data_IF_438964248823
#
_entry.id   IF_438964248823
#
_cell.length_a   1.000
_cell.length_b   1.000
_cell.length_c   1.000
_cell.angle_alpha   90.00
_cell.angle_beta   90.00
_cell.angle_gamma   90.00
#
_symmetry.space_group_name_H-M   'P 1'
#
loop_
_entity.id
_entity.type
_entity.pdbx_description
1 polymer ?
#
# COMPACT_ATOMS: atom_id res chain seq x y z
N UNK A 1 10.28 6.38 -31.56
CA UNK A 1 11.27 5.88 -30.57
C UNK A 1 9.69 5.77 -29.86
N UNK A 2 9.31 4.82 -29.26
CA UNK A 2 8.13 4.57 -28.09
C UNK A 2 8.57 4.12 -26.51
N UNK A 3 8.52 5.05 -25.65
CA UNK A 3 8.37 4.70 -24.40
C UNK A 3 7.11 3.99 -23.55
N UNK A 4 7.13 2.78 -23.39
CA UNK A 4 6.06 2.21 -22.85
C UNK A 4 6.35 2.30 -21.05
N UNK A 5 4.92 2.70 -20.67
CA UNK A 5 4.81 2.53 -18.87
C UNK A 5 3.60 1.74 -18.98
N UNK A 6 3.84 0.48 -17.74
CA UNK A 6 2.85 0.08 -17.30
C UNK A 6 3.70 -1.04 -15.78
N UNK A 7 2.74 -1.87 -15.51
CA UNK A 7 2.43 -2.60 -14.04
C UNK A 7 3.41 -4.24 -14.72
N UNK A 8 4.20 -4.45 -13.57
CA UNK A 8 4.59 -5.46 -13.69
C UNK A 8 4.11 -6.04 -12.44
N UNK A 9 3.61 -7.29 -12.36
CA UNK A 9 2.54 -8.50 -11.55
C UNK A 9 3.31 -9.51 -11.62
N UNK A 10 2.55 -10.17 -10.42
CA UNK A 10 2.72 -11.68 -10.40
C UNK A 10 1.72 -12.48 -10.28
N UNK A 11 1.24 -13.53 -11.25
CA UNK A 11 -0.04 -14.16 -10.66
C UNK A 11 -0.15 -15.11 -9.68
N UNK A 12 -1.24 -15.30 -9.20
CA UNK A 12 -1.67 -16.44 -8.32
C UNK A 12 -0.84 -17.25 -7.91
N UNK A 13 -1.09 -18.17 -9.33
CA UNK A 13 -0.35 -19.64 -9.31
C UNK A 13 1.25 -19.51 -10.13
N UNK A 14 2.19 -18.19 -10.21
CA UNK A 14 3.55 -17.79 -10.54
C UNK A 14 3.81 -18.07 -9.12
N UNK A 15 2.61 -17.57 -8.19
CA UNK A 15 3.41 -16.95 -6.74
C UNK A 15 3.87 -18.77 -6.26
N UNK A 16 2.55 -18.87 -6.21
CA UNK A 16 2.43 -20.10 -5.50
C UNK A 16 4.11 -21.45 -5.94
N UNK A 17 3.76 -21.19 -7.22
CA UNK A 17 5.49 -21.87 -7.74
C UNK A 17 6.36 -21.44 -7.51
N UNK A 18 6.49 -20.27 -7.24
CA UNK A 18 7.91 -19.48 -6.74
C UNK A 18 8.23 -19.82 -5.02
N UNK A 19 7.04 -20.32 -4.31
CA UNK A 19 7.21 -20.63 -2.90
C UNK A 19 7.57 -22.14 -2.83
N UNK A 20 6.74 -22.50 -3.45
CA UNK A 20 7.13 -23.90 -3.65
C UNK A 20 8.55 -24.22 -3.89
N UNK A 21 9.06 -23.59 -4.67
CA UNK A 21 10.85 -23.81 -4.98
C UNK A 21 11.35 -23.08 -4.10
N UNK A 22 10.80 -22.28 -3.26
CA UNK A 22 12.06 -21.66 -2.36
C UNK A 22 11.87 -22.52 -1.19
N UNK A 23 10.51 -23.17 -0.78
CA UNK A 23 10.40 -24.18 0.47
C UNK A 23 11.38 -25.50 0.19
N UNK A 24 11.56 -26.27 -1.30
CA UNK A 24 12.08 -27.44 -1.25
C UNK A 24 13.33 -26.78 -1.29
N UNK A 25 14.29 -25.44 -2.14
CA UNK A 25 15.77 -24.96 -1.30
C UNK A 25 15.78 -25.05 -0.04
N UNK A 26 14.81 -25.05 1.20
CA UNK A 26 14.92 -24.48 2.26
C UNK A 26 15.23 -22.79 2.57
N UNK A 27 14.80 -22.42 1.95
CA UNK A 27 15.09 -20.71 1.64
C UNK A 27 13.89 -19.91 2.18
N UNK A 28 13.66 -19.12 2.98
CA UNK A 28 12.26 -18.53 3.81
C UNK A 28 10.98 -18.12 2.34
N UNK A 29 10.21 -18.43 2.29
CA UNK A 29 8.83 -18.15 1.22
C UNK A 29 8.35 -16.81 1.58
N UNK A 30 8.22 -15.96 0.32
CA UNK A 30 8.03 -14.81 0.22
C UNK A 30 6.18 -14.45 0.51
N UNK A 31 5.76 -13.48 1.40
CA UNK A 31 4.63 -13.11 2.17
C UNK A 31 3.18 -13.41 0.84
N UNK A 32 4.20 -12.02 0.06
CA UNK A 32 2.90 -11.61 -1.14
C UNK A 32 3.48 -11.30 -2.57
N UNK A 33 2.23 -11.94 -3.65
CA UNK A 33 3.01 -12.06 -4.90
C UNK A 33 3.40 -10.10 -5.45
N UNK A 34 2.56 -9.03 -4.73
CA UNK A 34 2.88 -7.47 -5.30
C UNK A 34 4.57 -7.29 -4.65
N UNK A 35 5.11 -7.73 -3.13
CA UNK A 35 6.33 -7.15 -3.20
C UNK A 35 7.80 -8.60 -3.71
N UNK A 36 6.78 -9.70 -3.93
CA UNK A 36 7.55 -10.41 -4.83
C UNK A 36 8.33 -9.93 -6.17
N UNK A 37 6.76 -9.38 -6.93
CA UNK A 37 7.03 -9.18 -8.28
C UNK A 37 8.19 -7.43 -8.26
N UNK A 38 7.85 -7.10 -7.47
CA UNK A 38 8.29 -5.53 -6.89
C UNK A 38 9.90 -6.26 -6.75
N UNK A 39 10.18 -7.02 -5.67
CA UNK A 39 11.84 -7.57 -5.25
C UNK A 39 12.50 -8.29 -6.42
N UNK A 40 12.11 -8.78 -7.82
CA UNK A 40 12.24 -9.70 -8.74
C UNK A 40 12.36 -8.87 -9.77
N UNK A 41 11.94 -7.38 -10.19
CA UNK A 41 12.36 -6.57 -10.85
C UNK A 41 13.86 -5.68 -10.78
N UNK A 42 13.98 -5.81 -8.72
CA UNK A 42 15.23 -5.01 -8.28
C UNK A 42 16.77 -5.80 -8.39
N UNK A 43 16.65 -7.37 -8.61
CA UNK A 43 17.76 -8.42 -8.75
C UNK A 43 18.70 -7.15 -10.23
N UNK A 44 19.90 -7.38 -9.02
CA UNK A 44 21.05 -7.06 -9.54
C UNK A 44 21.48 -7.96 -10.61
N UNK A 45 21.47 -9.76 -10.23
CA UNK A 45 21.52 -10.67 -11.29
C UNK A 45 20.27 -10.76 -12.48
N UNK A 46 20.51 -10.62 -13.94
CA UNK A 46 19.12 -10.17 -14.93
C UNK A 46 18.58 -11.92 -14.64
N UNK A 47 19.46 -12.98 -14.26
CA UNK A 47 19.11 -14.66 -14.29
C UNK A 47 18.27 -14.84 -13.48
N UNK A 48 18.29 -14.28 -11.97
CA UNK A 48 17.26 -14.35 -11.17
C UNK A 48 15.55 -13.67 -11.46
N UNK A 49 15.92 -13.00 -12.20
CA UNK A 49 14.84 -11.89 -13.11
C UNK A 49 14.01 -12.93 -13.72
N UNK A 50 14.54 -13.29 -14.60
CA UNK A 50 14.67 -14.17 -15.67
C UNK A 50 14.30 -15.58 -15.30
N UNK A 51 14.36 -15.98 -14.16
CA UNK A 51 13.51 -17.11 -13.34
C UNK A 51 11.71 -17.09 -12.82
N UNK A 52 11.82 -15.86 -12.82
CA UNK A 52 10.43 -15.31 -11.69
C UNK A 52 9.69 -15.23 -13.33
N UNK A 53 8.42 -15.70 -13.08
CA UNK A 53 7.40 -15.94 -13.84
C UNK A 53 6.58 -14.46 -14.30
N UNK A 54 7.33 -13.27 -13.99
CA UNK A 54 6.66 -12.08 -14.07
C UNK A 54 5.29 -11.66 -15.50
N UNK A 55 4.73 -10.88 -15.12
CA UNK A 55 3.76 -10.75 -16.41
C UNK A 55 3.85 -8.92 -16.74
N UNK A 56 3.29 -8.51 -17.37
CA UNK A 56 3.35 -7.09 -17.65
C UNK A 56 2.04 -6.70 -18.20
N UNK A 57 1.96 -5.55 -17.86
CA UNK A 57 0.31 -4.90 -18.36
C UNK A 57 0.74 -3.47 -18.79
N UNK A 58 1.13 -2.65 -19.92
CA UNK A 58 1.09 -1.72 -20.55
C UNK A 58 -0.17 -0.59 -20.05
N UNK A 59 -0.31 0.13 -19.77
CA UNK A 59 -1.03 1.43 -19.63
C UNK A 59 -1.15 2.71 -20.01
N UNK A 60 0.28 3.18 -19.97
CA UNK A 60 0.50 4.35 -20.05
C UNK A 60 1.89 4.23 -21.29
N UNK A 61 2.36 5.68 -21.65
CA UNK A 61 3.60 6.03 -22.46
C UNK A 61 4.25 6.96 -22.03
N UNK A 62 5.89 7.42 -22.26
CA UNK A 62 6.67 8.20 -22.27
C UNK A 62 6.81 9.21 -23.74
N UNK A 63 7.72 9.48 -24.21
CA UNK A 63 8.30 9.34 -25.46
C UNK A 63 7.68 8.85 -26.26
N UNK A 64 7.30 9.55 -27.15
CA UNK A 64 7.11 8.80 -28.52
C UNK A 64 7.01 9.70 -29.83
N UNK A 65 7.52 9.33 -30.95
CA UNK A 65 7.83 9.61 -32.10
C UNK A 65 6.62 9.88 -33.09
N UNK A 66 5.54 9.99 -32.39
CA UNK A 66 4.11 10.28 -32.93
C UNK A 66 2.87 8.90 -32.49
N UNK A 67 1.89 9.85 -32.10
CA UNK A 67 0.96 9.71 -31.32
C UNK A 67 0.25 8.22 -32.26
N UNK A 68 0.02 7.08 -31.97
CA UNK A 68 -0.69 6.28 -32.81
C UNK A 68 -2.56 6.44 -32.68
N UNK A 69 -3.05 7.67 -31.88
CA UNK A 69 -4.33 8.10 -31.54
C UNK A 69 -4.28 9.38 -30.95
N UNK A 70 -5.37 9.83 -30.62
CA UNK A 70 -5.58 11.41 -29.97
C UNK A 70 -6.45 10.76 -28.91
N UNK A 71 -7.35 9.08 -28.15
CA UNK A 71 -7.47 9.28 -26.81
C UNK A 71 -6.67 7.99 -26.72
N UNK A 72 -7.29 8.42 -24.91
CA UNK A 72 -6.08 6.99 -23.94
C UNK A 72 -6.29 5.89 -24.85
N UNK A 73 -7.98 5.21 -25.02
CA UNK A 73 -7.96 3.82 -25.59
C UNK A 73 -7.36 3.83 -26.90
N UNK A 74 -7.55 4.55 -27.61
CA UNK A 74 -7.06 4.46 -29.01
C UNK A 74 -5.21 4.08 -28.75
N UNK A 75 -4.71 4.53 -27.82
CA UNK A 75 -3.18 4.37 -27.91
C UNK A 75 -3.20 2.97 -26.68
N UNK A 76 -4.34 2.89 -26.17
CA UNK A 76 -3.71 0.94 -25.84
C UNK A 76 -4.20 -0.31 -26.59
N UNK A 77 -5.34 0.76 -27.34
CA UNK A 77 -5.59 -0.45 -28.55
C UNK A 77 -4.30 -0.46 -29.46
N UNK A 78 -3.71 0.38 -29.60
CA UNK A 78 -2.36 0.33 -30.78
C UNK A 78 -1.50 -0.24 -29.28
N UNK A 79 -0.86 -0.09 -28.74
CA UNK A 79 0.11 -1.33 -27.68
C UNK A 79 -0.75 -1.86 -27.93
N UNK A 80 -1.68 -3.17 -28.13
CA UNK A 80 -2.14 -4.24 -28.13
C UNK A 80 -2.06 -5.12 -29.95
N UNK A 81 -2.45 -4.04 -30.29
CA UNK A 81 -2.22 -4.09 -31.95
C UNK A 81 -0.29 -4.43 -32.51
N UNK A 82 0.43 -3.63 -31.33
CA UNK A 82 1.70 -3.84 -31.44
C UNK A 82 2.42 -4.73 -30.85
N UNK A 83 1.73 -5.91 -30.50
CA UNK A 83 1.69 -6.92 -29.45
C UNK A 83 2.26 -6.74 -27.45
N UNK A 84 2.05 -5.71 -27.52
CA UNK A 84 1.93 -5.56 -26.07
C UNK A 84 0.74 -5.74 -24.97
N UNK A 85 1.35 -6.45 -23.75
CA UNK A 85 -0.15 -7.08 -22.63
C UNK A 85 -0.58 -5.70 -22.58
N UNK A 86 -2.00 -5.68 -22.58
CA UNK A 86 -3.05 -5.00 -21.99
C UNK A 86 -3.89 -5.67 -21.30
N UNK A 87 -4.23 -4.76 -19.78
CA UNK A 87 -5.55 -4.97 -19.51
C UNK A 87 -6.92 -5.24 -19.98
N UNK A 88 -7.73 -6.87 -19.88
CA UNK A 88 -8.42 -6.90 -20.90
C UNK A 88 -9.89 -6.57 -20.14
N UNK A 89 -9.80 -5.88 -19.06
CA UNK A 89 -10.70 -5.30 -18.23
C UNK A 89 -11.20 -3.87 -18.39
N UNK A 90 -10.19 -3.30 -19.28
CA UNK A 90 -10.12 -1.62 -19.96
C UNK A 90 -11.77 -1.53 -20.28
N UNK A 91 -12.35 -0.69 -19.98
CA UNK A 91 -13.73 0.15 -20.63
C UNK A 91 -13.89 1.13 -20.76
N UNK A 92 -14.06 1.42 -22.03
CA UNK A 92 -14.32 3.36 -22.25
C UNK A 92 -15.81 3.05 -21.61
N UNK A 93 -15.94 4.23 -20.78
CA UNK A 93 -17.30 4.79 -20.10
C UNK A 93 -17.63 6.24 -20.58
N UNK A 94 -18.98 6.40 -20.75
CA UNK A 94 -19.17 7.38 -21.28
C UNK A 94 -20.27 8.81 -20.23
N UNK A 95 -20.68 7.95 -19.13
CA UNK A 95 -21.49 8.78 -18.05
C UNK A 95 -20.51 7.84 -16.72
N UNK A 96 -20.86 8.13 -15.77
CA UNK A 96 -20.35 8.11 -14.03
C UNK A 96 -21.27 6.96 -13.70
N UNK A 97 -22.37 6.51 -14.08
CA UNK A 97 -22.87 5.44 -13.56
C UNK A 97 -22.79 4.09 -14.62
N UNK A 98 -21.72 4.36 -15.71
CA UNK A 98 -20.83 3.71 -16.57
C UNK A 98 -20.00 2.96 -15.53
N UNK A 99 -19.05 4.08 -14.81
CA UNK A 99 -17.88 3.70 -14.25
C UNK A 99 -17.99 3.17 -13.44
N UNK A 100 -19.21 3.51 -12.52
CA UNK A 100 -19.72 2.86 -10.97
C UNK A 100 -20.04 1.44 -11.74
N UNK A 101 -20.61 1.11 -12.18
CA UNK A 101 -21.18 0.10 -13.02
C UNK A 101 -20.07 -1.24 -13.13
N UNK A 102 -19.03 -0.94 -14.18
CA UNK A 102 -17.90 -1.35 -14.13
C UNK A 102 -16.85 -1.61 -12.92
N UNK A 103 -16.98 -0.55 -12.06
CA UNK A 103 -15.92 -0.57 -10.87
C UNK A 103 -17.06 -1.82 -9.86
N UNK A 104 -18.28 -1.98 -10.25
CA UNK A 104 -18.78 -3.25 -9.24
C UNK A 104 -18.48 -4.72 -9.81
N UNK A 105 -18.30 -4.34 -11.32
CA UNK A 105 -18.58 -5.14 -12.04
C UNK A 105 -16.93 -6.13 -11.88
N UNK A 106 -15.84 -5.42 -11.81
CA UNK A 106 -14.58 -5.17 -11.49
C UNK A 106 -14.44 -6.15 -9.91
N UNK A 107 -15.06 -5.47 -9.17
CA UNK A 107 -15.19 -5.87 -7.44
C UNK A 107 -15.24 -7.27 -7.20
N UNK A 108 -16.34 -7.62 -7.74
CA UNK A 108 -17.20 -8.69 -7.96
C UNK A 108 -16.66 -10.02 -8.24
N UNK A 109 -15.47 -9.52 -9.60
CA UNK A 109 -14.79 -10.51 -10.13
C UNK A 109 -12.99 -10.64 -9.73
N UNK A 110 -12.73 -9.88 -8.52
CA UNK A 110 -11.35 -9.50 -7.71
C UNK A 110 -11.01 -11.33 -7.62
N UNK A 111 -11.88 -11.68 -6.62
CA UNK A 111 -11.15 -12.79 -6.35
C UNK A 111 -10.89 -14.20 -7.52
N UNK A 112 -11.32 -14.09 -8.30
CA UNK A 112 -11.08 -14.69 -9.92
C UNK A 112 -9.61 -14.65 -10.39
N UNK A 113 -9.96 -13.41 -10.22
CA UNK A 113 -9.14 -12.53 -11.58
C UNK A 113 -7.40 -13.74 -11.65
N UNK A 114 -7.12 -14.20 -10.42
CA UNK A 114 -5.45 -14.96 -10.50
C UNK A 114 -4.96 -14.01 -10.04
N UNK A 115 -5.03 -12.70 -10.16
CA UNK A 115 -4.13 -11.40 -9.42
C UNK A 115 -4.37 -10.58 -8.99
N UNK A 116 -3.54 -9.96 -7.81
CA UNK A 116 -4.53 -9.25 -6.85
C UNK A 116 -4.29 -7.63 -7.72
N UNK A 117 -5.63 -6.82 -7.35
CA UNK A 117 -5.96 -5.71 -7.63
C UNK A 117 -6.24 -4.46 -6.35
N UNK A 118 -5.99 -3.62 -6.06
CA UNK A 118 -6.64 -2.89 -5.43
C UNK A 118 -7.61 -1.91 -5.48
N UNK A 119 -8.10 -1.65 -6.87
CA UNK A 119 -9.01 -0.88 -7.30
C UNK A 119 -8.92 -0.50 -9.01
N UNK A 120 -9.61 0.74 -8.83
CA UNK A 120 -9.47 1.24 -10.51
C UNK A 120 -8.69 2.34 -10.74
N UNK A 121 -8.30 2.82 -11.68
CA UNK A 121 -7.95 3.60 -12.65
C UNK A 121 -8.49 4.66 -13.08
N UNK A 122 -9.78 5.65 -13.46
CA UNK A 122 -10.40 6.15 -14.27
C UNK A 122 -9.54 7.64 -14.93
N UNK A 123 -9.71 7.59 -16.13
CA UNK A 123 -8.64 8.82 -17.06
C UNK A 123 -9.49 9.15 -17.92
N UNK A 124 -9.26 10.28 -17.98
CA UNK A 124 -9.53 10.96 -19.28
C UNK A 124 -9.75 10.42 -20.63
N UNK A 125 -10.72 10.36 -21.56
CA UNK A 125 -10.05 9.41 -22.81
C UNK A 125 -9.60 10.61 -24.19
N UNK A 126 -10.34 11.88 -23.70
CA UNK A 126 -9.48 12.52 -25.09
C UNK A 126 -7.96 12.86 -24.23
N UNK A 127 -6.85 12.97 -25.35
CA UNK A 127 -5.34 13.41 -25.15
C UNK A 127 -5.66 15.01 -25.36
N UNK A 128 -6.21 15.38 -25.36
CA UNK A 128 -6.14 16.96 -25.75
C UNK A 128 -6.87 17.33 -24.51
N UNK A 129 -7.89 16.50 -23.51
CA UNK A 129 -8.28 17.39 -22.77
C UNK A 129 -7.23 16.86 -21.09
N UNK A 130 -6.60 15.66 -21.44
CA UNK A 130 -5.85 15.40 -20.57
C UNK A 130 -4.54 16.61 -20.64
N UNK A 131 -3.89 17.10 -21.86
CA UNK A 131 -3.04 17.94 -21.41
C UNK A 131 -3.51 19.03 -21.21
N UNK A 132 -5.17 19.76 -21.55
CA UNK A 132 -5.75 21.15 -20.81
C UNK A 132 -5.94 21.10 -19.29
N UNK A 133 -6.38 19.69 -18.97
CA UNK A 133 -5.98 19.90 -17.42
C UNK A 133 -4.66 19.78 -16.52
N UNK A 134 -3.38 19.02 -17.32
CA UNK A 134 -1.96 18.91 -16.74
C UNK A 134 -2.25 18.24 -15.49
N UNK A 135 -1.11 18.89 -14.63
CA UNK A 135 -0.44 18.04 -13.79
C UNK A 135 -0.61 19.36 -12.68
N UNK A 136 -0.77 18.66 -11.54
CA UNK A 136 -0.15 19.11 -9.89
C UNK A 136 0.93 18.60 -9.32
N UNK A 137 2.06 18.74 -9.37
CA UNK A 137 3.08 18.18 -8.98
C UNK A 137 3.53 17.41 -9.99
N UNK A 138 3.78 16.09 -9.65
CA UNK A 138 3.91 14.75 -9.81
C UNK A 138 2.77 14.40 -10.00
N UNK A 139 1.42 14.64 -10.05
CA UNK A 139 -0.03 13.79 -9.88
C UNK A 139 -0.87 14.31 -11.18
N UNK A 140 -1.15 13.19 -11.68
CA UNK A 140 -2.08 13.90 -13.23
C UNK A 140 -3.86 14.79 -12.35
N UNK A 141 -4.06 15.42 -12.87
CA UNK A 141 -5.34 16.17 -13.29
C UNK A 141 -6.25 15.07 -13.80
N UNK A 142 -6.30 14.59 -14.40
CA UNK A 142 -6.93 13.56 -15.33
C UNK A 142 -7.38 12.22 -15.01
N UNK A 143 -6.78 11.94 -14.55
CA UNK A 143 -6.44 10.45 -14.04
C UNK A 143 -7.05 10.72 -12.41
N UNK A 144 -7.36 9.45 -11.76
CA UNK A 144 -8.06 9.29 -10.37
C UNK A 144 -8.36 7.82 -9.93
N UNK A 145 -7.39 7.59 -8.84
CA UNK A 145 -7.40 5.97 -8.48
C UNK A 145 -9.25 5.84 -7.44
N UNK A 146 -9.66 4.52 -7.53
CA UNK A 146 -10.77 4.38 -7.06
C UNK A 146 -10.50 3.38 -6.66
N UNK A 147 -10.33 2.70 -4.90
CA UNK A 147 -9.64 2.15 -4.34
C UNK A 147 -11.06 1.27 -3.97
N UNK A 148 -10.78 0.02 -4.20
CA UNK A 148 -12.05 -1.22 -3.42
C UNK A 148 -12.13 -0.53 -1.67
N UNK A 149 -13.04 -1.27 -0.95
CA UNK A 149 -13.09 -1.09 0.47
C UNK A 149 -11.66 -1.93 0.77
N UNK A 150 -11.12 -1.12 2.50
CA UNK A 150 -10.38 -2.06 2.95
C UNK A 150 -10.78 -3.15 3.47
N UNK A 151 -10.02 -4.58 3.55
CA UNK A 151 -10.70 -5.46 4.20
C UNK A 151 -10.28 -5.50 5.83
N UNK A 152 -11.25 -5.58 6.13
CA UNK A 152 -11.32 -5.62 8.07
C UNK A 152 -10.90 -6.82 8.64
N UNK A 153 -10.90 -6.44 9.81
CA UNK A 153 -10.87 -7.87 10.86
C UNK A 153 -10.42 -7.36 12.46
N UNK A 154 -11.55 -7.92 12.81
CA UNK A 154 -11.28 -7.98 15.05
C UNK A 154 -10.29 -8.99 15.10
N UNK A 155 -9.44 -8.14 16.28
CA UNK A 155 -8.72 -8.65 16.85
C UNK A 155 -8.05 -8.74 18.17
N UNK A 156 -7.23 -8.74 19.11
CA UNK A 156 -6.74 -8.43 19.92
C UNK A 156 -5.76 -7.67 20.28
N UNK A 157 -5.75 -6.10 20.69
CA UNK A 157 -4.69 -5.59 21.11
C UNK A 157 -3.42 -6.45 21.76
N UNK A 158 -2.53 -7.05 22.00
CA UNK A 158 -1.92 -7.73 23.16
C UNK A 158 -0.69 -6.42 23.53
N UNK A 159 -0.07 -5.83 22.80
CA UNK A 159 0.70 -4.75 22.97
C UNK A 159 1.10 -3.90 21.98
N UNK A 160 1.42 -2.55 23.05
CA UNK A 160 2.01 -1.78 21.60
C UNK A 160 3.53 -1.30 22.02
N UNK A 161 4.31 -1.27 21.08
CA UNK A 161 5.64 -1.66 20.98
C UNK A 161 6.10 -0.19 20.25
N UNK A 162 6.61 0.96 20.72
CA UNK A 162 7.45 2.04 19.86
C UNK A 162 8.77 1.33 19.22
N UNK A 163 8.70 1.73 18.03
CA UNK A 163 10.11 1.42 16.71
C UNK A 163 10.50 2.93 16.89
N UNK A 164 11.72 2.61 16.69
CA UNK A 164 12.81 4.38 16.57
C UNK A 164 13.12 3.84 15.15
N UNK A 165 12.61 5.16 14.24
CA UNK A 165 13.17 5.16 12.91
C UNK A 165 14.27 6.05 12.64
N UNK A 166 15.09 6.19 12.05
CA UNK A 166 16.10 6.60 11.06
C UNK A 166 16.37 7.92 11.36
N UNK A 167 15.26 8.88 11.82
CA UNK A 167 14.77 10.23 11.40
C UNK A 167 14.52 10.56 13.21
N UNK A 168 14.72 9.16 14.17
CA UNK A 168 14.34 9.91 15.28
C UNK A 168 12.85 9.90 15.83
N UNK A 169 11.94 9.63 14.75
CA UNK A 169 10.63 9.21 15.13
C UNK A 169 10.49 7.61 15.58
N UNK A 170 9.47 8.05 17.11
CA UNK A 170 9.26 7.29 17.65
C UNK A 170 7.56 6.85 17.10
N UNK A 171 7.78 5.67 16.17
CA UNK A 171 6.02 5.18 16.01
C UNK A 171 5.52 4.05 16.70
N UNK A 172 4.56 3.97 16.90
CA UNK A 172 3.85 2.76 17.78
C UNK A 172 3.08 2.00 17.01
N UNK A 173 3.62 0.61 17.16
CA UNK A 173 3.22 -0.57 16.47
C UNK A 173 1.93 -1.45 17.42
N UNK A 174 0.69 -1.67 16.64
CA UNK A 174 0.16 -2.70 18.05
C UNK A 174 0.69 -3.92 17.92
N UNK A 175 0.87 -4.61 18.19
CA UNK A 175 0.99 -6.29 18.49
C UNK A 175 -0.39 -6.64 19.03
N UNK A 176 -0.54 -8.06 17.89
CA UNK A 176 -2.15 -8.14 17.65
C UNK A 176 -2.08 -9.54 17.72
N UNK A 177 -3.34 -10.24 17.86
CA UNK A 177 -3.53 -11.66 18.44
C UNK A 177 -3.86 -12.13 16.71
N UNK A 178 -2.71 -12.75 15.96
CA UNK A 178 -2.17 -13.14 14.68
C UNK A 178 -3.85 -13.51 14.01
N UNK A 179 -4.61 -12.00 13.01
CA UNK A 179 -5.66 -12.29 12.61
C UNK A 179 -5.48 -12.68 11.04
N UNK A 180 -6.41 -13.22 10.19
CA UNK A 180 -6.35 -13.15 8.35
C UNK A 180 -6.97 -11.66 7.88
N UNK A 181 -6.44 -11.09 7.40
CA UNK A 181 -6.84 -10.06 6.36
C UNK A 181 -6.26 -10.15 5.20
N UNK A 182 -7.37 -9.51 4.29
CA UNK A 182 -6.96 -9.46 3.00
C UNK A 182 -5.82 -10.52 2.40
N UNK A 183 -6.44 -12.10 2.86
CA UNK A 183 -5.46 -13.19 2.82
C UNK A 183 -4.25 -13.45 3.20
N UNK A 184 -3.79 -12.53 3.55
CA UNK A 184 -2.68 -12.32 4.86
C UNK A 184 -2.64 -12.39 6.22
N UNK A 185 -1.59 -13.43 6.97
CA UNK A 185 -1.73 -13.25 8.10
C UNK A 185 -1.46 -11.89 9.25
N UNK A 186 -2.06 -11.53 10.22
CA UNK A 186 -1.10 -9.84 10.48
C UNK A 186 -1.49 -10.18 11.88
N UNK A 187 -0.41 -9.90 12.17
CA UNK A 187 0.21 -9.71 13.86
C UNK A 187 0.56 -8.45 14.44
N UNK A 188 0.64 -6.93 13.47
CA UNK A 188 1.15 -5.87 13.54
C UNK A 188 0.90 -5.17 12.39
N UNK A 189 0.13 -4.16 13.53
CA UNK A 189 -0.90 -2.90 12.54
C UNK A 189 0.01 -1.48 13.46
N UNK A 190 0.26 -0.87 12.29
CA UNK A 190 0.70 0.84 12.63
C UNK A 190 -0.54 1.55 13.79
N UNK A 191 -0.08 2.48 14.55
CA UNK A 191 -1.03 3.23 14.96
C UNK A 191 -0.53 4.40 14.99
N UNK A 192 0.04 4.76 14.59
CA UNK A 192 0.41 5.87 13.46
C UNK A 192 1.43 7.13 14.24
N UNK A 193 1.01 7.08 15.43
CA UNK A 193 1.57 8.45 16.52
C UNK A 193 0.58 8.44 17.82
N UNK A 194 1.13 9.23 18.58
CA UNK A 194 0.96 9.56 20.09
C UNK A 194 -0.80 9.85 19.67
N UNK A 195 -1.22 11.04 19.28
CA UNK A 195 -2.03 11.84 19.19
C UNK A 195 -3.11 10.43 18.54
N UNK A 196 -2.68 9.32 17.41
CA UNK A 196 -3.80 8.48 17.22
C UNK A 196 -4.01 7.79 18.34
N UNK A 197 -3.39 6.92 19.11
CA UNK A 197 -3.58 6.17 20.40
C UNK A 197 -4.75 7.44 21.04
N UNK A 198 -4.56 8.13 21.76
CA UNK A 198 -5.33 9.01 22.51
C UNK A 198 -6.70 9.18 21.91
N UNK A 199 -6.54 9.52 20.45
CA UNK A 199 -8.17 9.58 19.74
C UNK A 199 -8.85 8.33 19.70
N UNK A 200 -7.91 7.06 19.78
CA UNK A 200 -8.76 5.47 19.40
C UNK A 200 -9.24 5.38 20.73
N UNK A 201 -8.44 5.96 21.69
CA UNK A 201 -8.20 5.72 23.36
C UNK A 201 -7.97 4.10 23.52
N UNK A 202 -6.89 3.83 22.53
CA UNK A 202 -6.53 2.34 22.33
C UNK A 202 -5.57 2.12 23.76
N UNK A 203 -6.08 0.74 24.55
CA UNK A 203 -5.07 0.26 25.47
C UNK A 203 -5.22 -1.22 24.88
N UNK A 204 -4.27 -1.98 25.91
CA UNK A 204 -3.63 -3.12 25.91
C UNK A 204 -4.72 -3.89 26.60
N UNK A 205 -5.09 -5.03 25.35
CA UNK A 205 -6.50 -5.74 26.17
C UNK A 205 -7.42 -5.84 25.05
N UNK A 206 -7.78 -3.92 24.11
CA UNK A 206 -8.68 -4.10 23.77
C UNK A 206 -9.10 -5.20 22.72
N UNK A 207 -10.42 -5.45 22.36
CA UNK A 207 -10.71 -5.66 20.92
C UNK A 207 -10.43 -4.52 19.86
N UNK A 208 -9.53 -4.63 18.70
CA UNK A 208 -9.35 -3.60 17.86
C UNK A 208 -10.07 -3.97 16.53
N UNK A 209 -10.19 -2.92 15.86
CA UNK A 209 -10.89 -3.30 14.12
C UNK A 209 -9.44 -2.99 13.70
N UNK A 210 -9.09 -3.84 12.82
CA UNK A 210 -7.69 -3.54 11.98
C UNK A 210 -8.44 -3.63 10.42
N UNK A 211 -7.25 -2.74 9.65
CA UNK A 211 -7.69 -2.75 7.91
C UNK A 211 -6.67 -2.94 7.15
N UNK A 212 -6.71 -3.85 6.25
CA UNK A 212 -5.62 -3.43 5.46
C UNK A 212 -5.88 -3.20 3.92
N UNK A 213 -5.49 -2.00 3.11
CA UNK A 213 -6.12 -1.55 2.03
C UNK A 213 -4.72 -1.98 0.96
N UNK A 214 -5.19 -3.05 -0.11
CA UNK A 214 -4.05 -3.86 -0.57
C UNK A 214 -3.00 -4.06 -0.05
N UNK A 215 -1.59 -3.99 -0.24
CA UNK A 215 -0.67 -4.00 0.35
C UNK A 215 0.09 -2.98 1.11
N UNK A 216 -0.91 -2.17 1.94
CA UNK A 216 -0.47 -1.13 2.77
C UNK A 216 -0.23 -1.79 4.00
N UNK A 217 0.57 -1.24 4.65
CA UNK A 217 0.76 -1.15 6.02
C UNK A 217 -0.51 -1.40 7.02
N UNK A 218 -0.69 -3.13 7.73
CA UNK A 218 -2.08 -2.79 8.46
C UNK A 218 -2.04 -1.64 9.41
N UNK A 219 -3.24 -1.26 9.70
CA UNK A 219 -3.24 -0.22 10.47
C UNK A 219 -5.03 -0.10 11.42
N UNK A 220 -4.72 0.29 12.91
CA UNK A 220 -5.82 0.55 13.77
C UNK A 220 -7.00 1.51 13.30
N UNK A 221 -7.86 0.79 13.21
CA UNK A 221 -8.86 1.76 12.77
C UNK A 221 -9.89 2.17 13.67
N UNK A 222 -10.37 1.18 15.02
CA UNK A 222 -11.35 1.50 16.03
C UNK A 222 -10.91 0.66 16.91
N UNK A 223 -11.88 0.87 18.40
CA UNK A 223 -11.11 0.12 19.54
C UNK A 223 -12.87 -0.31 19.46
N UNK A 224 -13.20 -1.84 19.82
CA UNK A 224 -14.68 -2.12 20.43
C UNK A 224 -14.63 -1.81 21.78
N UNK A 225 -14.93 -0.32 22.53
CA UNK A 225 -15.21 -0.28 23.92
C UNK A 225 -16.06 -0.86 24.46
N UNK A 226 -17.15 -2.02 24.18
CA UNK A 226 -17.92 -2.52 24.64
C UNK A 226 -17.70 -3.80 25.22
N UNK A 227 -16.28 -4.50 24.11
CA UNK A 227 -15.52 -5.58 24.45
C UNK A 227 -14.48 -5.42 24.95
N UNK A 228 -14.58 -3.74 25.84
CA UNK A 228 -12.74 -3.36 26.72
C UNK A 228 -13.00 -4.02 28.24
N UNK A 229 -12.05 -5.12 28.31
CA UNK A 229 -11.47 -5.62 29.58
C UNK A 229 -11.54 -4.59 30.65
N UNK A 230 -12.36 -4.64 31.92
CA UNK A 230 -11.95 -4.17 33.26
C UNK A 230 -10.63 -3.68 33.74
N UNK A 231 -9.58 -4.73 33.36
CA UNK A 231 -8.19 -3.81 33.29
C UNK A 231 -7.77 -3.35 32.72
N UNK A 232 -8.10 -3.09 31.58
CA UNK A 232 -7.22 -1.99 30.13
C UNK A 232 -7.21 -0.93 30.82
N UNK A 233 -6.02 -0.72 30.94
CA UNK A 233 -5.76 1.03 31.60
C UNK A 233 -5.15 1.61 30.24
N UNK A 234 -5.37 3.01 30.44
CA UNK A 234 -4.96 4.20 29.12
C UNK A 234 -3.38 3.73 28.91
N UNK A 235 -3.07 4.23 27.17
CA UNK A 235 -1.60 3.80 27.17
C UNK A 235 -0.71 4.72 27.78
N UNK A 236 0.51 5.15 28.19
CA UNK A 236 1.39 6.35 28.19
C UNK A 236 2.49 5.97 26.95
N UNK A 237 2.59 7.19 26.42
CA UNK A 237 3.05 6.93 25.49
C UNK A 237 4.97 7.60 26.06
N UNK A 238 5.96 7.06 25.87
CA UNK A 238 7.04 7.05 26.69
C UNK A 238 7.68 8.44 26.06
N UNK A 239 8.46 9.16 27.08
CA UNK A 239 8.85 10.64 27.04
C UNK A 239 10.34 10.42 27.12
N UNK A 240 10.90 9.22 26.79
CA UNK A 240 12.16 8.69 26.79
C UNK A 240 12.48 7.48 25.62
N UNK A 241 13.61 7.24 25.14
CA UNK A 241 13.67 6.95 23.57
C UNK A 241 14.19 5.02 24.05
N UNK A 242 13.11 4.85 23.59
CA UNK A 242 13.36 2.80 24.12
C UNK A 242 14.77 2.80 23.50
N UNK A 243 15.27 2.83 22.94
CA UNK A 243 17.04 2.38 22.22
C UNK A 243 18.06 2.82 22.93
N UNK A 244 17.99 4.22 23.34
CA UNK A 244 19.47 5.07 23.83
C UNK A 244 19.25 5.67 25.16
N UNK A 245 17.87 5.98 25.35
CA UNK A 245 17.44 6.46 26.87
C UNK A 245 17.26 8.18 26.88
N UNK A 246 17.77 8.77 25.61
CA UNK A 246 17.63 10.19 25.55
C UNK A 246 16.13 10.55 25.43
N UNK A 247 15.47 11.74 25.74
CA UNK A 247 14.19 12.49 25.46
C UNK A 247 14.04 12.19 24.47
N UNK A 248 12.71 12.21 24.35
CA UNK A 248 11.75 12.36 23.32
C UNK A 248 10.60 13.46 22.92
N UNK A 249 11.05 14.17 22.19
CA UNK A 249 10.10 15.80 22.17
C UNK A 249 9.27 15.56 21.07
N UNK A 250 7.77 16.55 21.40
CA UNK A 250 8.04 16.89 20.30
C UNK A 250 7.88 18.48 19.64
N UNK A 251 8.30 18.42 18.08
CA UNK A 251 9.01 19.97 17.90
C UNK A 251 7.66 20.60 17.80
N UNK A 252 7.65 22.20 18.14
CA UNK A 252 6.95 22.94 17.79
C UNK A 252 7.78 23.99 16.52
N UNK A 253 6.71 24.06 15.51
CA UNK A 253 6.92 24.80 14.00
C UNK A 253 7.14 26.24 14.79
N UNK A 254 8.09 27.05 14.61
CA UNK A 254 8.53 27.74 14.70
C UNK A 254 7.31 29.55 14.13
N UNK A 255 6.88 29.27 12.95
CA UNK A 255 5.74 29.73 12.16
C UNK A 255 4.86 29.76 12.17
N UNK A 256 3.88 28.56 12.39
CA UNK A 256 2.81 27.85 12.85
C UNK A 256 2.20 28.36 14.26
N UNK A 257 3.33 27.84 15.28
CA UNK A 257 3.74 27.62 16.44
C UNK A 257 2.61 26.51 16.76
N UNK A 258 2.51 25.54 15.76
CA UNK A 258 2.32 23.92 16.00
C UNK A 258 2.87 23.18 16.52
N UNK A 259 2.35 22.53 17.53
CA UNK A 259 3.10 20.55 17.73
C UNK A 259 3.20 20.12 16.64
N UNK A 260 4.40 19.30 16.55
CA UNK A 260 4.37 18.30 15.38
C UNK A 260 3.60 17.17 16.08
N UNK A 261 2.99 16.11 15.15
CA UNK A 261 2.40 15.17 15.89
C UNK A 261 3.22 13.55 15.75
N UNK A 262 4.41 13.87 15.52
CA UNK A 262 5.48 12.87 16.04
C UNK A 262 6.44 12.92 16.60
N UNK A 263 6.34 12.40 18.16
CA UNK A 263 7.51 12.69 18.79
C UNK A 263 8.46 11.79 18.80
N UNK A 264 9.83 12.71 18.44
CA UNK A 264 11.69 12.23 18.38
C UNK A 264 12.27 12.26 19.23
N UNK A 265 12.95 10.63 19.57
CA UNK A 265 14.38 11.03 19.82
C UNK A 265 15.23 11.82 19.68
N UNK A 266 16.02 12.72 21.26
CA UNK A 266 17.16 13.62 20.45
C UNK A 266 18.00 12.78 20.81
N UNK A 267 18.45 12.00 20.69
CA UNK A 267 19.95 11.38 20.48
C UNK A 267 20.71 11.36 19.15
N UNK A 268 19.92 11.71 18.65
CA UNK A 268 20.99 11.81 17.45
C UNK A 268 21.56 10.61 16.92
N UNK A 269 23.38 10.67 16.83
CA UNK A 269 24.47 10.31 16.15
C UNK A 269 24.26 8.55 17.73
N UNK A 270 24.08 9.29 18.78
CA UNK A 270 24.19 8.25 19.64
C UNK A 270 23.27 7.13 19.62
N UNK A 271 22.11 6.95 18.86
CA UNK A 271 21.26 6.65 19.08
C UNK A 271 21.32 5.14 17.65
N UNK A 272 21.69 4.29 18.16
CA UNK A 272 21.36 3.00 16.75
C UNK A 272 20.83 2.72 16.63
N UNK A 273 19.22 3.60 16.13
CA UNK A 273 18.22 3.52 15.53
C UNK A 273 18.78 4.98 14.74
N UNK A 274 18.86 5.54 14.56
CA UNK A 274 19.05 7.10 13.89
C UNK A 274 20.74 6.74 13.05
#
# INVERSE_FOLDING_TARGET
ILEVRGEVYMTHQAFAALNARQAAEGKPVYANPRNSAAGSVRQLDPSVTAGRALNFFAYAWGDISGLPGDTQSGMIEAFARYGLPVNPLMRRCETVEDLLAVYHEIAAQRATLGYDIDGVVYKVDSLRLQERLGFVSRSPRWAIAHKFPAEQAETILEDIEIQVGRTGKLAPVARLKPVTVGGVVVANATLHNEDQIARLDARIGDTVVIQRAGDVIPQVVTVLTDKRPKSAKPYQFPEICPICGSHAVREVDEKTGKMDVDRRCTGGLVCDAQ
#
